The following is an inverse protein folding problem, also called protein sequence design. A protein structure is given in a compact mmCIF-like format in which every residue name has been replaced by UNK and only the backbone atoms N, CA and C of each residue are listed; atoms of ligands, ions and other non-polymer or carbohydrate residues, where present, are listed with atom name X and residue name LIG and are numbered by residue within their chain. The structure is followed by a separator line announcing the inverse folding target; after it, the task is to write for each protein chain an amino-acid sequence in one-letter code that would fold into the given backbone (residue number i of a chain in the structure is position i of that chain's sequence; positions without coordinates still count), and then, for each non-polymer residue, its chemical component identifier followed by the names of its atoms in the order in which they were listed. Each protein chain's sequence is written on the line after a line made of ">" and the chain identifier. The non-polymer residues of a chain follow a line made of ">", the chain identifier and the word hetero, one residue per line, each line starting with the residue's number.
data_IF_496792382850
#
_entry.id   IF_496792382850
#
_cell.length_a   1.000
_cell.length_b   1.000
_cell.length_c   1.000
_cell.angle_alpha   90.00
_cell.angle_beta   90.00
_cell.angle_gamma   90.00
#
_symmetry.space_group_name_H-M   'P 1'
#
loop_
_entity.id
_entity.type
_entity.pdbx_description
1 polymer ?
#
# COMPACT_ATOMS: atom_id res chain seq x y z
N UNK A 1 -10.98 28.45 5.23
CA UNK A 1 -10.41 27.87 5.97
C UNK A 1 -9.97 26.27 6.00
N UNK A 2 -11.39 25.58 5.00
CA UNK A 2 -11.69 24.22 4.81
C UNK A 2 -10.61 24.23 3.63
N UNK A 3 -10.35 25.38 2.88
CA UNK A 3 -10.10 25.24 1.38
C UNK A 3 -8.37 25.01 1.62
N UNK A 4 -7.39 26.03 2.90
CA UNK A 4 -6.63 25.19 3.28
C UNK A 4 -6.03 24.58 3.96
N UNK A 5 -6.92 23.86 4.46
CA UNK A 5 -6.61 22.29 5.03
C UNK A 5 -6.18 21.27 4.05
N UNK A 6 -7.59 21.73 3.26
CA UNK A 6 -7.42 20.41 1.60
C UNK A 6 -6.38 20.62 0.97
N UNK A 7 -6.05 22.24 0.90
CA UNK A 7 -4.36 21.97 0.04
C UNK A 7 -3.20 21.51 0.78
N UNK A 8 -3.51 21.64 1.87
CA UNK A 8 -2.53 21.21 3.26
C UNK A 8 -2.49 19.20 3.19
N UNK A 9 -3.34 18.70 3.21
CA UNK A 9 -3.81 17.81 3.04
C UNK A 9 -3.67 17.01 2.01
N UNK A 10 -4.01 17.60 0.91
CA UNK A 10 -3.19 17.31 -0.54
C UNK A 10 -1.91 17.46 -1.09
N UNK A 11 -1.45 18.47 -0.57
CA UNK A 11 0.51 18.84 -0.74
C UNK A 11 1.30 17.65 0.24
N UNK A 12 0.45 17.32 1.48
CA UNK A 12 1.06 16.27 2.18
C UNK A 12 1.21 14.73 1.43
N UNK A 13 -0.12 14.51 0.88
CA UNK A 13 -0.58 13.19 0.46
C UNK A 13 0.38 12.98 -1.08
N UNK A 14 0.69 14.18 -1.77
CA UNK A 14 1.24 14.27 -3.20
C UNK A 14 2.78 14.26 -2.73
N UNK A 15 3.66 14.98 -1.84
CA UNK A 15 4.57 14.50 -1.46
C UNK A 15 5.40 13.81 -0.63
N UNK A 16 4.11 12.95 -0.29
CA UNK A 16 4.62 11.13 0.08
C UNK A 16 5.13 10.39 -1.03
N UNK A 17 3.68 10.35 -1.64
CA UNK A 17 4.19 9.36 -3.19
C UNK A 17 4.70 9.87 -4.54
N UNK A 18 4.68 11.62 -4.63
CA UNK A 18 6.10 11.51 -5.51
C UNK A 18 7.19 10.97 -5.73
N UNK A 19 7.92 10.52 -4.80
CA UNK A 19 9.40 9.78 -4.96
C UNK A 19 9.05 8.72 -4.91
N UNK A 20 7.70 7.85 -4.99
CA UNK A 20 7.72 6.63 -5.27
C UNK A 20 7.24 5.89 -6.37
N UNK A 21 6.12 7.26 -6.92
CA UNK A 21 5.75 7.28 -8.57
C UNK A 21 6.99 6.76 -9.43
N UNK A 22 7.84 6.86 -9.47
CA UNK A 22 9.08 6.66 -10.59
C UNK A 22 9.75 4.96 -10.21
N UNK A 23 9.01 4.33 -9.02
CA UNK A 23 9.59 3.18 -8.52
C UNK A 23 8.45 2.37 -8.70
N UNK A 24 7.60 2.69 -8.77
CA UNK A 24 6.02 1.61 -9.05
C UNK A 24 6.08 1.50 -10.47
N UNK A 25 6.06 2.61 -11.31
CA UNK A 25 6.07 3.21 -12.58
C UNK A 25 7.03 2.14 -13.42
N UNK A 26 8.24 1.78 -13.03
CA UNK A 26 9.23 1.20 -13.55
C UNK A 26 9.37 -0.14 -13.14
N UNK A 27 8.80 -0.64 -12.14
CA UNK A 27 8.43 -2.03 -10.95
C UNK A 27 7.34 -2.59 -12.05
N UNK A 28 6.04 -1.83 -12.25
CA UNK A 28 4.87 -2.05 -13.13
C UNK A 28 5.10 -1.99 -14.34
N UNK A 29 6.17 -1.19 -15.26
CA UNK A 29 6.32 -1.52 -16.79
C UNK A 29 7.45 -2.79 -17.01
N UNK A 30 8.03 -3.61 -16.35
CA UNK A 30 8.70 -4.66 -16.29
C UNK A 30 7.72 -5.66 -16.52
N UNK A 31 6.58 -5.81 -15.08
CA UNK A 31 5.88 -6.83 -15.25
C UNK A 31 4.83 -6.81 -16.43
N UNK A 32 4.52 -5.46 -16.85
CA UNK A 32 3.77 -5.80 -18.35
C UNK A 32 4.43 -6.19 -19.45
N UNK A 33 5.78 -6.02 -19.24
CA UNK A 33 6.46 -6.43 -20.72
C UNK A 33 6.81 -8.04 -20.49
N UNK A 34 6.56 -8.57 -18.99
CA UNK A 34 6.89 -10.29 -18.69
C UNK A 34 5.37 -10.64 -19.51
N UNK A 35 4.53 -10.19 -18.99
CA UNK A 35 3.33 -10.40 -19.09
C UNK A 35 2.74 -10.38 -20.60
N UNK A 36 3.31 -9.47 -21.44
CA UNK A 36 3.05 -9.73 -22.95
C UNK A 36 4.21 -10.83 -23.54
N UNK A 37 5.70 -11.15 -22.92
CA UNK A 37 6.54 -12.41 -23.21
C UNK A 37 5.35 -13.69 -22.87
N UNK A 38 4.90 -13.73 -21.56
CA UNK A 38 3.91 -14.52 -21.34
C UNK A 38 3.11 -15.32 -22.64
N UNK A 39 1.96 -14.02 -22.91
CA UNK A 39 1.12 -13.81 -24.28
C UNK A 39 2.32 -14.28 -25.56
N UNK A 40 2.97 -14.15 -25.54
CA UNK A 40 4.03 -14.48 -27.02
C UNK A 40 4.54 -16.43 -26.95
N UNK A 41 3.95 -16.72 -25.46
CA UNK A 41 4.33 -18.54 -25.53
C UNK A 41 5.51 -18.35 -24.64
N UNK A 42 5.82 -17.52 -23.74
CA UNK A 42 6.81 -18.01 -22.44
C UNK A 42 5.96 -18.68 -21.42
N UNK A 43 7.08 -19.84 -21.06
CA UNK A 43 5.94 -20.31 -19.87
C UNK A 43 6.65 -19.87 -18.77
N UNK A 44 5.52 -19.96 -17.70
CA UNK A 44 5.44 -19.25 -16.23
C UNK A 44 6.61 -19.74 -15.59
N UNK A 45 7.38 -21.49 -15.88
CA UNK A 45 8.07 -22.29 -15.29
C UNK A 45 9.26 -21.97 -15.23
N UNK A 46 9.64 -20.86 -16.78
CA UNK A 46 10.88 -20.93 -17.27
C UNK A 46 11.91 -19.60 -16.24
N UNK A 47 13.18 -20.24 -16.03
CA UNK A 47 14.04 -19.59 -15.30
C UNK A 47 14.31 -18.42 -15.48
N UNK A 48 14.07 -17.71 -16.57
CA UNK A 48 14.35 -16.46 -17.15
C UNK A 48 12.81 -15.82 -16.75
N UNK A 49 11.17 -16.22 -16.51
CA UNK A 49 10.24 -15.48 -16.14
C UNK A 49 10.17 -15.41 -14.67
N UNK A 50 11.26 -16.17 -13.81
CA UNK A 50 11.57 -16.58 -12.26
C UNK A 50 12.30 -15.22 -12.63
N UNK A 51 13.33 -15.02 -13.25
CA UNK A 51 14.51 -13.50 -12.80
C UNK A 51 13.29 -12.39 -12.90
N UNK A 52 13.12 -12.12 -13.85
CA UNK A 52 12.27 -10.77 -14.77
C UNK A 52 11.25 -10.74 -13.61
N UNK A 53 10.08 -11.97 -12.96
CA UNK A 53 8.95 -11.70 -12.57
C UNK A 53 9.97 -11.37 -11.01
N UNK A 54 11.07 -11.69 -10.56
CA UNK A 54 11.31 -11.05 -9.22
C UNK A 54 11.79 -9.64 -9.36
N UNK A 55 12.38 -9.33 -10.26
CA UNK A 55 13.02 -8.08 -10.48
C UNK A 55 11.49 -7.05 -10.48
N UNK A 56 10.71 -7.27 -11.33
CA UNK A 56 9.11 -6.61 -11.06
C UNK A 56 8.51 -6.52 -10.06
N UNK A 57 8.35 -7.72 -9.19
CA UNK A 57 7.87 -7.85 -8.08
C UNK A 57 8.44 -7.17 -6.99
N UNK A 58 10.01 -7.22 -6.54
CA UNK A 58 10.60 -6.23 -5.77
C UNK A 58 10.41 -4.92 -5.24
N UNK A 59 10.08 -4.31 -6.69
CA UNK A 59 9.63 -2.88 -6.36
C UNK A 59 8.63 -2.66 -5.13
N UNK A 60 7.35 -3.73 -5.56
CA UNK A 60 6.19 -3.67 -4.74
C UNK A 60 6.39 -4.47 -3.63
N UNK A 61 6.70 -5.59 -3.65
CA UNK A 61 7.74 -6.04 -2.10
C UNK A 61 7.74 -4.72 -0.96
N UNK A 62 9.25 -3.99 -1.50
CA UNK A 62 9.70 -3.11 -0.89
C UNK A 62 9.27 -1.92 -0.73
N UNK A 63 7.92 -1.50 -1.44
CA UNK A 63 7.41 -0.66 -1.15
C UNK A 63 6.77 -0.16 -0.07
N UNK A 64 5.83 -0.65 1.31
CA UNK A 64 6.10 -0.06 2.50
C UNK A 64 7.68 0.58 2.94
N UNK A 65 8.61 0.11 2.60
CA UNK A 65 10.07 0.82 3.19
C UNK A 65 10.17 1.77 2.54
N UNK A 66 10.11 1.94 0.94
CA UNK A 66 10.19 2.83 0.35
C UNK A 66 9.46 4.28 0.93
N UNK A 67 8.14 3.66 1.23
CA UNK A 67 7.13 4.72 1.49
C UNK A 67 7.31 5.04 2.34
N UNK A 68 7.80 4.29 3.42
CA UNK A 68 7.98 4.77 4.85
C UNK A 68 9.01 5.84 4.97
N UNK A 69 9.72 5.67 4.42
CA UNK A 69 11.19 6.63 3.94
C UNK A 69 10.68 7.82 3.28
N UNK A 70 9.64 7.89 2.27
CA UNK A 70 9.00 9.15 2.01
C UNK A 70 8.35 9.87 3.23
N UNK A 71 7.78 9.03 3.76
CA UNK A 71 6.74 10.08 4.71
C UNK A 71 7.44 10.23 6.11
N UNK A 72 8.68 9.53 5.97
CA UNK A 72 9.04 9.97 7.33
C UNK A 72 9.71 12.01 7.10
N UNK A 73 10.57 11.78 5.30
CA UNK A 73 10.45 13.31 5.00
C UNK A 73 9.45 14.38 5.48
N UNK A 74 8.47 13.93 4.94
CA UNK A 74 7.23 14.82 5.16
C UNK A 74 6.75 15.05 6.67
N UNK A 75 6.92 13.84 7.76
CA UNK A 75 6.63 14.27 9.14
C UNK A 75 7.66 14.57 10.08
N UNK A 76 8.93 15.19 9.25
CA UNK A 76 9.91 15.23 9.78
C UNK A 76 11.12 14.34 11.30
N UNK A 77 10.42 12.91 10.43
CA UNK A 77 11.27 12.29 11.16
C UNK A 77 12.55 11.35 10.75
N UNK A 78 13.26 10.86 11.33
CA UNK A 78 14.32 10.05 10.77
C UNK A 78 13.99 9.00 9.67
N UNK A 79 14.25 9.47 8.45
CA UNK A 79 14.16 8.62 7.24
C UNK A 79 14.35 7.00 7.91
N UNK A 80 15.56 6.89 7.93
CA UNK A 80 16.40 5.42 8.59
C UNK A 80 15.81 4.50 9.62
N UNK A 81 14.86 5.75 10.72
CA UNK A 81 14.86 4.35 11.20
C UNK A 81 12.82 4.60 10.85
N UNK A 82 12.17 5.08 9.90
CA UNK A 82 11.03 5.06 9.17
C UNK A 82 11.17 3.66 8.50
N UNK A 83 12.00 3.55 7.71
CA UNK A 83 12.54 2.44 6.27
C UNK A 83 12.58 1.30 7.26
N UNK A 84 13.22 1.29 8.68
CA UNK A 84 13.45 0.14 9.05
C UNK A 84 12.65 -0.53 9.80
N UNK A 85 11.27 0.46 9.99
CA UNK A 85 10.23 0.19 10.60
C UNK A 85 9.19 -0.77 9.48
N UNK A 86 9.12 0.21 8.58
CA UNK A 86 8.51 -0.38 7.25
C UNK A 86 9.16 -1.84 6.88
N UNK A 87 10.20 -2.29 7.58
CA UNK A 87 11.46 -3.57 7.11
C UNK A 87 11.00 -4.25 8.49
N UNK A 88 10.24 -3.57 8.91
CA UNK A 88 9.24 -4.60 9.89
C UNK A 88 8.14 -5.36 10.20
N UNK A 89 7.15 -4.65 8.93
CA UNK A 89 6.35 -5.06 8.50
C UNK A 89 6.00 -6.36 7.54
N UNK A 90 7.32 -6.45 6.79
CA UNK A 90 7.56 -7.03 5.35
C UNK A 90 8.59 -7.95 6.07
N UNK A 91 8.71 -8.49 7.04
CA UNK A 91 10.09 -9.33 7.78
C UNK A 91 9.39 -10.40 7.54
N UNK A 92 10.66 -11.54 6.41
CA UNK A 92 10.24 -12.73 6.34
C UNK A 92 9.93 -13.93 7.07
N UNK A 93 10.10 -13.88 8.68
CA UNK A 93 9.72 -14.40 9.42
C UNK A 93 8.22 -14.14 9.72
N UNK A 94 7.80 -12.81 9.52
CA UNK A 94 6.39 -12.33 9.91
C UNK A 94 5.75 -12.93 8.93
N UNK A 95 6.22 -13.09 7.41
CA UNK A 95 5.00 -13.53 6.18
C UNK A 95 5.10 -14.91 6.95
N UNK A 96 6.22 -15.95 7.56
CA UNK A 96 6.18 -17.22 7.81
C UNK A 96 5.07 -17.59 8.74
N UNK A 97 5.10 -16.76 9.79
CA UNK A 97 4.02 -16.83 10.61
C UNK A 97 2.48 -16.61 10.26
N UNK A 98 2.50 -15.70 9.18
CA UNK A 98 0.74 -15.54 8.49
C UNK A 98 0.92 -16.72 7.88
N UNK A 99 1.71 -17.46 7.11
CA UNK A 99 1.29 -18.63 6.32
C UNK A 99 1.15 -19.96 7.52
N UNK A 100 1.82 -19.87 8.57
CA UNK A 100 1.43 -21.05 9.40
C UNK A 100 0.20 -20.94 10.01
N UNK A 101 -0.61 -19.77 10.17
CA UNK A 101 -1.48 -19.64 10.82
C UNK A 101 -2.04 -19.08 12.53
N UNK A 102 -0.56 -19.62 13.07
CA UNK A 102 -0.62 -19.46 14.16
C UNK A 102 -0.46 -18.49 14.98
N UNK A 103 -1.84 -18.09 15.79
CA UNK A 103 -2.12 -17.09 16.49
C UNK A 103 -1.13 -16.57 17.26
N UNK A 104 -0.22 -15.70 16.64
CA UNK A 104 1.00 -14.65 17.71
C UNK A 104 -0.01 -14.30 18.76
N UNK A 105 0.65 -14.11 20.03
CA UNK A 105 0.29 -13.27 20.94
C UNK A 105 1.36 -12.66 21.78
N UNK A 106 1.38 -11.48 21.58
CA UNK A 106 2.09 -10.57 22.37
C UNK A 106 1.85 -10.05 23.26
N UNK A 107 2.43 -10.81 24.97
CA UNK A 107 1.22 -10.50 26.30
C UNK A 107 0.55 -10.53 26.37
N UNK A 108 -0.09 -11.52 26.00
CA UNK A 108 -1.53 -11.89 26.17
C UNK A 108 -2.55 -11.36 25.02
N UNK A 109 -2.27 -10.29 24.20
CA UNK A 109 -3.22 -9.89 23.09
C UNK A 109 -3.24 -10.42 22.40
N UNK A 110 -4.05 -10.68 21.36
CA UNK A 110 -3.90 -11.43 19.70
C UNK A 110 -3.73 -10.64 18.66
N UNK A 111 -2.71 -10.54 18.45
CA UNK A 111 -2.06 -9.94 17.00
C UNK A 111 -2.78 -10.75 15.96
N UNK A 112 -3.64 -10.14 15.06
CA UNK A 112 -4.08 -10.21 13.71
C UNK A 112 -3.04 -10.75 12.64
N UNK A 113 -3.15 -12.00 12.33
CA UNK A 113 -1.47 -12.00 11.37
C UNK A 113 -2.28 -11.74 9.97
N UNK A 114 -2.05 -10.67 9.20
CA UNK A 114 -1.87 -10.56 7.55
C UNK A 114 -0.83 -10.07 7.17
N UNK A 115 -0.75 -10.24 5.97
CA UNK A 115 0.41 -10.00 5.02
C UNK A 115 0.08 -8.17 5.13
N UNK A 116 1.29 -7.45 5.62
CA UNK A 116 0.86 -5.84 5.42
C UNK A 116 1.96 -5.61 3.63
N UNK A 117 2.82 -6.78 3.20
CA UNK A 117 3.75 -6.28 2.56
C UNK A 117 3.10 -5.32 0.79
N UNK A 118 1.83 -4.73 0.88
CA UNK A 118 1.04 -4.32 0.24
C UNK A 118 0.15 -2.81 0.63
N UNK A 119 0.02 -3.12 2.10
CA UNK A 119 -0.73 -2.25 2.62
C UNK A 119 -0.18 -0.86 2.86
N UNK A 120 -0.56 0.17 2.24
CA UNK A 120 0.08 1.56 2.02
C UNK A 120 -0.57 2.55 3.77
N UNK A 121 -1.47 2.01 4.03
CA UNK A 121 -2.28 2.85 4.95
C UNK A 121 -1.71 2.71 6.25
N UNK A 122 -1.52 1.26 6.49
CA UNK A 122 -1.21 1.03 8.05
C UNK A 122 0.28 1.93 7.95
N UNK A 123 1.72 1.99 6.98
CA UNK A 123 2.34 2.21 6.92
C UNK A 123 2.73 3.42 7.30
N UNK A 124 1.82 4.86 6.68
CA UNK A 124 1.83 6.06 6.69
C UNK A 124 1.04 6.47 8.25
N UNK A 125 0.16 5.81 8.60
CA UNK A 125 -0.21 6.15 10.13
C UNK A 125 0.96 5.61 11.07
N UNK A 126 1.86 4.59 10.74
CA UNK A 126 3.04 4.30 11.82
C UNK A 126 3.75 5.14 11.60
N UNK A 127 4.73 5.84 10.59
CA UNK A 127 5.29 7.06 10.71
C UNK A 127 4.35 7.89 11.27
N UNK A 128 3.24 8.56 11.02
CA UNK A 128 2.45 9.67 11.43
C UNK A 128 2.91 8.72 12.85
N UNK A 129 2.47 8.28 13.70
CA UNK A 129 2.70 7.63 15.25
C UNK A 129 3.90 7.94 15.43
N UNK A 130 4.89 7.47 14.98
CA UNK A 130 6.36 7.83 14.94
C UNK A 130 6.72 9.13 14.83
N UNK A 131 6.08 10.27 14.36
CA UNK A 131 7.02 11.69 14.69
C UNK A 131 6.58 11.85 16.18
N UNK A 132 5.56 11.02 16.71
CA UNK A 132 4.97 12.09 17.95
C UNK A 132 6.29 11.16 18.59
N UNK A 133 5.89 9.66 19.04
CA UNK A 133 7.23 9.15 19.54
C UNK A 133 8.24 9.60 19.90
N UNK A 134 9.07 10.06 18.36
CA UNK A 134 10.32 10.29 18.57
C UNK A 134 10.42 12.00 19.02
N UNK A 135 9.51 12.58 18.92
CA UNK A 135 9.36 13.51 19.59
C UNK A 135 9.48 13.49 21.23
N UNK A 136 8.40 12.49 22.20
CA UNK A 136 8.62 12.62 23.24
C UNK A 136 9.91 11.80 23.71
N UNK A 137 10.49 10.73 22.92
CA UNK A 137 11.87 10.20 23.25
C UNK A 137 12.97 11.09 23.49
N UNK A 138 12.91 12.16 22.64
CA UNK A 138 13.72 13.10 22.52
C UNK A 138 13.66 14.44 23.59
N UNK A 139 12.58 14.29 25.07
CA UNK A 139 12.14 15.26 25.63
C UNK A 139 12.46 13.92 26.85
N UNK A 140 12.11 12.78 26.47
CA UNK A 140 12.66 12.04 28.06
C UNK A 140 14.47 11.24 28.05
N UNK A 141 14.65 11.59 27.10
CA UNK A 141 16.24 11.01 26.91
C UNK A 141 17.49 12.13 27.09
N UNK A 142 18.06 11.93 28.47
CA UNK A 142 19.38 12.96 28.91
C UNK A 142 20.20 13.32 27.68
N UNK A 143 20.53 14.24 27.83
CA UNK A 143 21.39 14.94 26.52
C UNK A 143 22.74 13.46 26.37
N UNK A 144 23.58 12.90 27.55
CA UNK A 144 24.54 12.05 27.19
C UNK A 144 24.40 10.80 26.96
N UNK A 145 23.29 10.37 26.44
CA UNK A 145 22.83 8.73 26.19
C UNK A 145 21.56 9.06 24.84
N UNK A 146 21.06 10.47 24.28
CA UNK A 146 20.29 10.94 23.55
C UNK A 146 20.91 10.23 21.93
N UNK A 147 21.72 9.57 21.77
CA UNK A 147 22.09 8.84 20.61
C UNK A 147 21.73 7.64 20.24
N UNK A 148 21.80 6.84 21.80
CA UNK A 148 21.66 5.60 21.85
C UNK A 148 20.04 5.25 22.19
N UNK A 149 19.49 6.27 23.23
CA UNK A 149 17.86 5.91 23.91
C UNK A 149 16.86 6.15 22.89
N UNK A 150 17.19 7.48 22.11
CA UNK A 150 15.85 7.93 21.48
C UNK A 150 15.63 6.88 19.86
N UNK A 151 16.93 6.54 19.36
CA UNK A 151 16.64 5.31 18.58
C UNK A 151 15.95 4.22 18.97
N UNK A 152 16.49 3.70 20.14
CA UNK A 152 16.29 2.62 20.74
C UNK A 152 14.36 2.73 21.24
N UNK A 153 13.96 4.12 21.80
CA UNK A 153 12.43 3.61 22.02
C UNK A 153 11.73 4.30 21.47
N UNK A 154 12.18 4.70 20.21
CA UNK A 154 11.17 5.31 18.74
C UNK A 154 11.37 3.84 18.24
N UNK A 155 12.25 3.26 17.95
CA UNK A 155 11.99 1.97 17.17
C UNK A 155 11.53 1.11 18.00
N UNK A 156 11.52 0.35 19.46
CA UNK A 156 10.83 -0.32 20.53
C UNK A 156 9.30 0.09 20.30
N UNK A 157 8.87 1.07 20.78
CA UNK A 157 7.58 1.70 20.71
C UNK A 157 6.80 2.20 19.71
N UNK A 158 7.24 2.43 17.94
CA UNK A 158 6.38 2.03 17.06
C UNK A 158 6.59 0.60 16.16
N UNK A 159 7.32 -0.24 16.39
CA UNK A 159 6.97 -1.64 15.99
C UNK A 159 6.10 -2.18 16.86
N UNK A 160 6.12 -2.18 18.08
CA UNK A 160 5.06 -2.77 18.64
C UNK A 160 3.70 -2.27 18.19
N UNK A 161 3.82 -0.73 18.21
CA UNK A 161 2.36 -0.22 18.28
C UNK A 161 1.78 -0.34 16.82
N UNK A 162 2.88 -0.35 15.93
CA UNK A 162 2.33 -0.92 14.58
C UNK A 162 1.89 -2.43 14.36
N UNK A 163 2.44 -3.09 15.25
CA UNK A 163 1.79 -4.62 14.84
C UNK A 163 0.85 -4.44 15.76
N UNK A 164 0.47 -4.36 16.96
CA UNK A 164 -0.46 -4.55 17.84
C UNK A 164 -2.13 -3.74 16.97
N UNK A 165 -2.05 -2.55 16.77
CA UNK A 165 -2.95 -1.88 16.22
C UNK A 165 -3.29 -1.11 15.35
N UNK A 166 -1.70 -0.65 14.70
CA UNK A 166 -2.35 0.13 13.09
C UNK A 166 -2.40 -1.16 12.16
N UNK A 167 -1.90 -1.95 12.23
CA UNK A 167 -1.44 -3.14 11.13
C UNK A 167 -2.68 -3.47 10.94
N UNK A 168 -3.92 -4.08 12.52
CA UNK A 168 -4.83 -4.55 11.90
C UNK A 168 -5.73 -3.81 11.83
N UNK A 169 -5.81 -2.57 12.09
CA UNK A 169 -6.80 -1.73 12.20
C UNK A 169 -7.10 -1.43 10.34
N UNK A 170 -5.61 -1.31 9.76
CA UNK A 170 -6.01 -1.39 8.36
C UNK A 170 -6.96 -2.29 7.48
N UNK A 171 -6.25 -3.56 7.89
CA UNK A 171 -7.07 -4.49 7.95
C UNK A 171 -8.55 -4.45 7.55
N UNK A 172 -8.73 -4.53 9.00
CA UNK A 172 -9.81 -4.20 9.12
C UNK A 172 -10.86 -3.71 8.44
N UNK A 173 -10.52 -2.42 8.42
CA UNK A 173 -10.99 -1.07 7.03
C UNK A 173 -11.28 -1.90 5.46
N UNK A 174 -10.44 -2.39 5.72
CA UNK A 174 -10.15 -3.16 4.06
C UNK A 174 -11.05 -4.48 4.08
N UNK A 175 -11.33 -5.14 5.34
CA UNK A 175 -12.38 -6.48 5.22
C UNK A 175 -13.84 -5.55 5.11
N UNK A 176 -14.11 -4.94 5.75
CA UNK A 176 -15.27 -3.92 5.72
C UNK A 176 -15.51 -3.84 4.32
N UNK A 177 -14.62 -2.61 3.79
CA UNK A 177 -14.98 -2.41 2.24
C UNK A 177 -14.78 -3.77 1.39
N UNK A 178 -14.06 -4.68 1.23
CA UNK A 178 -14.03 -6.13 0.43
C UNK A 178 -15.71 -6.41 0.79
N UNK A 179 -16.18 -6.71 2.22
CA UNK A 179 -17.48 -7.24 2.39
C UNK A 179 -18.72 -6.25 1.63
N UNK A 180 -18.20 -4.89 1.05
CA UNK A 180 -19.58 -3.85 0.51
C UNK A 180 -19.36 -3.98 -0.45
N UNK A 181 -18.01 -4.61 -1.00
CA UNK A 181 -18.04 -4.68 -2.56
C UNK A 181 -19.03 -6.59 -2.86
N UNK A 182 -18.30 -7.54 -2.21
CA UNK A 182 -18.85 -8.74 -2.30
C UNK A 182 -20.42 -8.56 -2.40
N UNK A 183 -20.84 -7.89 -1.22
CA UNK A 183 -22.47 -7.41 -1.80
C UNK A 183 -23.28 -6.91 -2.58
N UNK A 184 -22.68 -6.02 -3.03
CA UNK A 184 -22.99 -5.16 -4.49
C UNK A 184 -22.81 -6.21 -5.41
N UNK A 185 -22.04 -7.16 -5.65
CA UNK A 185 -21.42 -8.04 -6.57
C UNK A 185 -22.92 -9.05 -6.61
N UNK A 186 -23.18 -9.34 -5.10
CA UNK A 186 -24.73 -10.50 -5.29
C UNK A 186 -26.04 -9.48 -5.61
N UNK A 187 -25.86 -8.52 -5.35
CA UNK A 187 -27.05 -7.58 -6.04
C UNK A 187 -27.17 -6.87 -7.05
N UNK A 188 -25.92 -6.38 -7.50
CA UNK A 188 -26.12 -5.78 -8.78
C UNK A 188 -24.82 -5.93 -9.38
N UNK A 189 -24.73 -7.23 -10.30
CA UNK A 189 -23.65 -7.63 -10.74
C UNK A 189 -22.65 -6.43 -11.98
N UNK A 190 -24.21 -5.52 -12.87
CA UNK A 190 -23.59 -5.07 -13.65
C UNK A 190 -23.07 -3.40 -13.45
N UNK A 191 -23.63 -2.97 -12.13
CA UNK A 191 -23.15 -1.95 -11.96
C UNK A 191 -22.05 -1.33 -10.94
N UNK A 192 -21.26 -3.23 -10.28
CA UNK A 192 -20.21 -3.07 -9.73
C UNK A 192 -18.40 -2.72 -10.69
N UNK A 193 -18.45 -3.10 -11.84
CA UNK A 193 -17.17 -2.39 -12.20
C UNK A 193 -17.51 -0.92 -12.71
N UNK A 194 -18.96 -0.28 -12.79
CA UNK A 194 -18.67 1.14 -12.53
C UNK A 194 -18.32 1.71 -11.30
N UNK A 195 -19.01 1.14 -10.41
CA UNK A 195 -19.07 2.04 -9.11
C UNK A 195 -17.04 1.65 -8.62
N UNK A 196 -16.37 0.31 -9.06
CA UNK A 196 -15.53 -0.43 -8.70
C UNK A 196 -14.39 0.34 -9.13
N UNK A 197 -14.14 0.72 -10.50
CA UNK A 197 -13.91 1.72 -11.40
C UNK A 197 -13.67 3.35 -10.59
N UNK A 198 -14.95 3.76 -10.48
CA UNK A 198 -15.10 4.99 -10.16
C UNK A 198 -14.16 5.13 -8.28
N UNK A 199 -14.36 4.33 -7.92
CA UNK A 199 -13.63 4.34 -6.17
C UNK A 199 -12.09 3.54 -6.37
N UNK A 200 -11.49 3.20 -7.49
CA UNK A 200 -10.75 2.54 -7.41
C UNK A 200 -9.44 3.46 -7.19
N UNK A 201 -9.39 4.55 -8.06
CA UNK A 201 -8.12 5.59 -8.26
C UNK A 201 -8.13 6.17 -6.22
N UNK A 202 -9.42 5.95 -5.71
CA UNK A 202 -9.27 6.65 -4.33
C UNK A 202 -8.96 5.49 -3.44
N UNK A 203 -8.57 4.37 -3.84
CA UNK A 203 -8.08 3.22 -3.18
C UNK A 203 -7.13 2.54 -3.41
N UNK A 204 -6.46 3.24 -4.76
CA UNK A 204 -5.11 3.06 -5.11
C UNK A 204 -3.98 4.35 -4.58
N UNK A 205 -4.58 5.46 -3.93
CA UNK A 205 -4.04 6.42 -3.18
C UNK A 205 -4.19 6.05 -2.12
N UNK A 206 -4.77 5.19 -1.40
CA UNK A 206 -4.80 4.43 0.38
C UNK A 206 -4.12 3.17 0.14
N UNK A 207 -3.59 2.67 -1.17
CA UNK A 207 -3.33 1.81 -1.36
C UNK A 207 -3.81 0.26 -0.79
N UNK A 208 -5.06 0.21 -0.37
CA UNK A 208 -6.03 -0.72 0.08
C UNK A 208 -6.77 -1.44 -1.21
N UNK A 209 -6.15 -0.93 -2.20
CA UNK A 209 -6.94 -2.29 -2.99
C UNK A 209 -6.10 -2.68 -3.67
N UNK A 210 -4.59 -3.74 -3.66
CA UNK A 210 -3.69 -4.26 -2.91
C UNK A 210 -4.35 -5.57 -2.14
N UNK A 211 -4.84 -5.06 -0.79
CA UNK A 211 -5.16 -6.06 0.34
C UNK A 211 -6.93 -6.42 -0.24
N UNK A 212 -7.60 -5.55 -1.44
CA UNK A 212 -8.57 -5.61 -1.12
C UNK A 212 -9.29 -6.78 -2.65
N UNK A 213 -8.78 -6.58 -3.49
CA UNK A 213 -8.62 -6.69 -5.11
C UNK A 213 -7.73 -8.37 -5.47
N UNK A 214 -7.21 -8.70 -5.40
CA UNK A 214 -6.74 -9.83 -5.55
C UNK A 214 -7.37 -11.30 -4.76
N UNK A 215 -7.63 -11.14 -3.21
CA UNK A 215 -8.14 -12.04 -2.89
C UNK A 215 -9.55 -12.06 -3.16
N UNK A 216 -10.36 -10.80 -3.79
CA UNK A 216 -11.76 -11.02 -4.64
C UNK A 216 -11.44 -11.60 -5.55
N UNK A 217 -10.71 -11.59 -6.80
CA UNK A 217 -10.37 -11.56 -7.73
C UNK A 217 -10.12 -13.26 -7.90
N UNK A 218 -9.28 -14.07 -7.08
CA UNK A 218 -8.89 -15.20 -6.84
C UNK A 218 -9.88 -15.97 -6.53
N UNK A 219 -10.61 -15.92 -5.34
CA UNK A 219 -12.03 -16.28 -4.92
C UNK A 219 -13.02 -16.37 -6.11
N UNK A 220 -13.80 -15.27 -7.01
CA UNK A 220 -14.20 -15.14 -8.35
C UNK A 220 -13.88 -16.21 -9.50
N UNK A 221 -13.13 -15.81 -9.34
CA UNK A 221 -11.99 -16.96 -10.35
C UNK A 221 -12.49 -18.55 -10.25
N UNK A 222 -11.89 -18.87 -8.92
CA UNK A 222 -12.21 -20.05 -8.13
C UNK A 222 -13.54 -21.10 -8.04
N UNK A 223 -14.63 -19.86 -8.00
CA UNK A 223 -16.06 -20.22 -7.84
C UNK A 223 -16.50 -19.89 -9.26
N UNK A 224 -16.57 -19.13 -9.56
CA UNK A 224 -17.04 -18.58 -11.54
C UNK A 224 -16.51 -19.15 -12.67
N UNK A 225 -14.47 -18.95 -11.99
CA UNK A 225 -14.58 -19.47 -13.11
C UNK A 225 -14.25 -17.86 -14.69
N UNK A 226 -14.84 -16.83 -13.84
CA UNK A 226 -14.55 -15.52 -15.01
C UNK A 226 -14.55 -14.30 -13.37
N UNK A 227 -14.01 -13.06 -13.85
CA UNK A 227 -14.45 -12.32 -12.98
C UNK A 227 -14.78 -10.75 -13.53
N UNK A 228 -15.49 -10.40 -12.24
CA UNK A 228 -16.85 -9.64 -13.01
C UNK A 228 -16.44 -8.21 -12.45
N UNK A 229 -15.35 -7.99 -11.43
CA UNK A 229 -14.93 -6.56 -10.66
C UNK A 229 -14.30 -6.04 -10.92
N UNK A 230 -13.02 -6.41 -10.85
CA UNK A 230 -11.53 -6.23 -10.79
C UNK A 230 -11.15 -5.45 -12.36
N UNK A 231 -11.48 -6.46 -13.20
CA UNK A 231 -11.00 -6.67 -14.87
C UNK A 231 -11.33 -5.15 -15.37
N UNK A 232 -13.09 -5.37 -15.83
CA UNK A 232 -13.45 -4.16 -16.39
C UNK A 232 -12.99 -2.82 -15.50
N UNK A 233 -13.73 -2.98 -14.57
CA UNK A 233 -13.65 -2.18 -13.77
C UNK A 233 -12.36 -0.97 -13.64
N UNK A 234 -10.84 -1.99 -13.44
CA UNK A 234 -9.68 -1.51 -13.70
C UNK A 234 -9.25 -0.71 -15.13
N UNK A 235 -9.73 -1.69 -16.13
CA UNK A 235 -9.44 -1.10 -17.34
C UNK A 235 -10.20 -0.11 -18.00
N UNK A 236 -11.63 0.42 -17.16
CA UNK A 236 -12.19 1.40 -17.42
C UNK A 236 -11.70 2.66 -16.69
N UNK A 237 -11.17 2.42 -15.57
CA UNK A 237 -10.25 3.38 -14.58
C UNK A 237 -9.07 3.95 -15.34
N UNK A 238 -8.00 2.68 -15.71
CA UNK A 238 -6.69 3.10 -16.91
C UNK A 238 -7.04 4.12 -17.70
N UNK A 239 -8.05 3.76 -18.64
CA UNK A 239 -8.39 4.30 -19.53
C UNK A 239 -8.65 5.66 -19.92
N UNK A 240 -9.48 5.84 -18.92
CA UNK A 240 -10.14 7.21 -18.13
C UNK A 240 -8.84 8.37 -17.44
N UNK A 241 -8.22 7.38 -16.86
CA UNK A 241 -6.71 8.29 -16.28
C UNK A 241 -5.87 8.93 -17.76
N UNK A 242 -5.57 7.73 -18.49
CA UNK A 242 -4.55 8.00 -19.85
C UNK A 242 -5.38 9.03 -20.55
N UNK A 243 -6.62 9.22 -21.06
CA UNK A 243 -7.39 10.19 -21.80
C UNK A 243 -7.12 11.67 -20.94
N UNK A 244 -6.80 12.10 -19.61
CA UNK A 244 -7.29 13.43 -18.92
C UNK A 244 -5.48 13.98 -19.50
N UNK A 245 -4.54 13.63 -19.79
CA UNK A 245 -3.25 14.19 -20.35
C UNK A 245 -3.59 15.30 -21.73
N UNK A 246 -4.54 14.01 -22.43
CA UNK A 246 -4.84 14.72 -23.94
C UNK A 246 -5.71 16.09 -23.70
N UNK A 247 -6.84 15.64 -22.80
CA UNK A 247 -7.86 16.90 -22.61
C UNK A 247 -7.26 17.92 -22.52
N UNK A 248 -6.49 18.05 -21.27
CA UNK A 248 -5.62 18.87 -20.59
C UNK A 248 -5.23 20.28 -21.90
N UNK A 249 -5.03 19.95 -22.67
CA UNK A 249 -4.19 20.79 -23.34
C UNK A 249 -4.94 21.53 -24.72
N UNK A 250 -6.36 20.64 -24.97
CA UNK A 250 -7.28 20.93 -25.23
C UNK A 250 -8.24 22.04 -24.51
N UNK A 251 -8.28 21.86 -22.82
CA UNK A 251 -8.61 22.94 -21.65
C UNK A 251 -8.28 24.12 -21.37
N UNK A 252 -7.01 24.31 -21.68
CA UNK A 252 -5.73 25.26 -21.45
C UNK A 252 -5.89 26.22 -22.59
N UNK A 253 -6.22 25.63 -23.75
CA UNK A 253 -6.32 26.19 -24.94
C UNK A 253 -7.39 27.42 -25.16
N UNK A 254 -7.90 26.82 -24.29
CA UNK A 254 -9.70 28.00 -24.63
C UNK A 254 -9.60 29.34 -23.29
N UNK A 255 -8.48 29.03 -22.69
CA UNK A 255 -8.52 29.79 -21.77
C UNK A 255 -7.44 30.99 -21.78
N UNK A 256 -6.34 30.97 -23.39
CA UNK A 256 -5.72 31.95 -23.64
C UNK A 256 -6.21 32.45 -24.82
#
# INVERSE_FOLDING_TARGET
>A
MTDRIKAASLDMISGIFAPVIPLITGAGMIKAILVIMMALGLSDESSEYYILNFIADSGFYFFPVVLAFSSAQKFGCNPYLAAMIGGVLIHPNWNALVSAGEAVRFFGIPVRLFSYGSSILPIILTVWFMSYVERFAEKVSPNMVKAILKPLITMAVTSLVSLIVLAPLGSYIGSILSGGIAFLDQNVPVLVPTIVGAVQPLLVFFGMHLAIFPPLQTIQLAEMGYETVCGPGFLAAILACAGLPWALPCAVRIKM
#
